data_IF_979407840211
#
_entry.id   IF_979407840211
#
_cell.length_a   1.000
_cell.length_b   1.000
_cell.length_c   1.000
_cell.angle_alpha   90.00
_cell.angle_beta   90.00
_cell.angle_gamma   90.00
#
_symmetry.space_group_name_H-M   'P 1'
#
loop_
_entity.id
_entity.type
_entity.pdbx_description
1 polymer ?
#
# COMPACT_ATOMS: atom_id res chain seq x y z
N UNK A 1 -6.98 -14.28 -4.73
CA UNK A 1 -7.46 -12.62 -5.46
C UNK A 1 -8.68 -12.80 -5.55
N UNK A 2 -9.60 -14.03 -6.11
CA UNK A 2 -10.78 -13.86 -6.66
C UNK A 2 -11.99 -13.26 -5.80
N UNK A 3 -11.92 -14.10 -4.70
CA UNK A 3 -13.26 -14.29 -3.18
C UNK A 3 -12.86 -12.66 -2.40
N UNK A 4 -11.86 -12.01 -2.06
CA UNK A 4 -12.03 -10.73 -1.32
C UNK A 4 -12.93 -9.62 -2.13
N UNK A 5 -12.40 -10.01 -3.98
CA UNK A 5 -12.91 -8.96 -4.66
C UNK A 5 -14.58 -9.13 -4.78
N UNK A 6 -15.09 -10.50 -4.97
CA UNK A 6 -16.46 -10.66 -5.10
C UNK A 6 -17.17 -10.13 -3.48
N UNK A 7 -16.25 -10.27 -2.53
CA UNK A 7 -17.11 -9.52 -1.34
C UNK A 7 -17.52 -8.10 -1.73
N UNK A 8 -15.98 -7.59 -2.40
CA UNK A 8 -15.80 -5.73 -2.42
C UNK A 8 -17.33 -5.56 -3.16
N UNK A 9 -17.60 -6.31 -4.02
CA UNK A 9 -18.26 -5.86 -5.22
C UNK A 9 -19.96 -6.12 -5.10
N UNK A 10 -19.92 -7.23 -3.82
CA UNK A 10 -21.20 -7.19 -2.91
C UNK A 10 -21.62 -5.92 -2.19
N UNK A 11 -20.88 -5.64 -1.70
CA UNK A 11 -20.60 -4.28 -0.25
C UNK A 11 -20.89 -3.23 -1.24
N UNK A 12 -19.65 -2.85 -2.09
CA UNK A 12 -20.21 -2.04 -3.00
C UNK A 12 -21.44 -1.56 -3.89
N UNK A 13 -22.26 -2.25 -4.08
CA UNK A 13 -23.40 -2.06 -4.32
C UNK A 13 -24.58 -1.64 -3.54
N UNK A 14 -23.95 -1.54 -2.39
CA UNK A 14 -24.81 -0.74 -1.39
C UNK A 14 -24.65 0.83 -1.04
N UNK A 15 -23.61 1.41 -1.76
CA UNK A 15 -23.38 2.54 -1.67
C UNK A 15 -23.79 3.41 -2.42
N UNK A 16 -24.76 3.18 -3.21
CA UNK A 16 -25.77 3.96 -4.45
C UNK A 16 -26.81 4.81 -3.69
N UNK A 17 -26.97 5.85 -4.26
CA UNK A 17 -27.51 7.00 -2.90
C UNK A 17 -29.15 6.73 -3.31
N UNK A 18 -30.04 7.09 -1.85
CA UNK A 18 -31.25 7.46 -1.54
C UNK A 18 -32.03 6.37 -1.50
N UNK A 19 -32.56 6.19 -0.15
CA UNK A 19 -33.43 5.00 0.63
C UNK A 19 -32.78 3.78 1.22
N UNK A 20 -31.54 4.65 2.52
CA UNK A 20 -30.61 3.69 2.50
C UNK A 20 -30.66 2.85 3.56
N UNK A 21 -31.45 3.28 5.06
CA UNK A 21 -31.13 2.82 6.30
C UNK A 21 -31.34 1.02 5.98
N UNK A 22 -32.59 1.11 5.56
CA UNK A 22 -33.50 -0.53 5.58
C UNK A 22 -32.56 -1.47 4.83
N UNK A 23 -32.42 -0.85 3.95
CA UNK A 23 -31.69 -1.56 2.76
C UNK A 23 -30.18 -2.21 2.59
N UNK A 24 -29.30 -1.05 3.57
CA UNK A 24 -27.71 -1.57 4.34
C UNK A 24 -28.31 -2.38 4.98
N UNK A 25 -28.74 -2.93 6.04
CA UNK A 25 -29.16 -3.94 7.27
C UNK A 25 -29.24 -4.94 6.63
N UNK A 26 -30.26 -5.26 5.64
CA UNK A 26 -30.63 -6.94 4.71
C UNK A 26 -28.88 -6.80 4.28
N UNK A 27 -28.40 -5.96 3.71
CA UNK A 27 -26.97 -6.50 3.11
C UNK A 27 -26.25 -6.53 3.46
N UNK A 28 -25.45 -6.07 4.76
CA UNK A 28 -24.40 -6.44 5.83
C UNK A 28 -24.72 -7.53 6.10
N UNK A 29 -26.42 -7.71 6.14
CA UNK A 29 -26.43 -9.35 6.96
C UNK A 29 -26.17 -10.52 6.04
N UNK A 30 -26.63 -10.23 4.71
CA UNK A 30 -26.64 -11.10 3.56
C UNK A 30 -24.86 -10.99 3.52
N UNK A 31 -24.07 -10.65 3.61
CA UNK A 31 -22.73 -10.50 3.65
C UNK A 31 -22.26 -11.35 4.28
N UNK A 32 -22.49 -11.05 5.70
CA UNK A 32 -21.97 -12.15 7.20
C UNK A 32 -22.44 -13.45 6.71
N UNK A 33 -23.61 -13.71 6.33
CA UNK A 33 -24.06 -14.89 6.17
C UNK A 33 -23.37 -15.63 5.31
N UNK A 34 -22.84 -14.51 3.73
CA UNK A 34 -22.19 -15.45 3.04
C UNK A 34 -20.45 -15.98 3.39
N UNK A 35 -20.31 -15.16 4.26
CA UNK A 35 -18.76 -15.61 5.16
C UNK A 35 -18.76 -16.52 6.14
N UNK A 36 -19.99 -16.50 6.69
CA UNK A 36 -19.95 -17.75 7.68
C UNK A 36 -20.32 -19.13 7.24
N UNK A 37 -21.09 -18.81 6.20
CA UNK A 37 -21.53 -20.07 5.17
C UNK A 37 -20.17 -20.75 4.28
N UNK A 38 -19.10 -19.97 4.43
CA UNK A 38 -17.92 -20.44 3.92
C UNK A 38 -17.95 -19.68 2.12
N UNK A 39 -18.75 -18.77 1.98
CA UNK A 39 -18.45 -19.09 0.47
C UNK A 39 -17.24 -17.82 0.05
N UNK A 40 -16.91 -17.27 1.00
CA UNK A 40 -15.45 -16.17 1.03
C UNK A 40 -14.62 -16.98 1.98
N UNK A 41 -13.22 -17.82 1.66
CA UNK A 41 -12.45 -18.10 2.87
C UNK A 41 -11.77 -17.03 3.24
N UNK A 42 -11.37 -17.46 4.41
CA UNK A 42 -10.47 -17.05 5.27
C UNK A 42 -10.41 -14.89 5.33
N UNK A 43 -11.34 -14.43 5.01
CA UNK A 43 -12.02 -13.57 5.85
C UNK A 43 -11.70 -13.32 7.41
N UNK A 44 -11.22 -12.52 7.82
CA UNK A 44 -11.40 -12.50 9.34
C UNK A 44 -11.76 -11.13 9.74
N UNK A 45 -12.06 -9.99 9.33
CA UNK A 45 -12.87 -9.02 9.95
C UNK A 45 -13.36 -8.26 8.02
N UNK A 46 -14.74 -7.75 8.26
CA UNK A 46 -15.26 -6.76 7.39
C UNK A 46 -14.86 -5.39 8.22
N UNK A 47 -14.91 -3.87 8.00
CA UNK A 47 -15.62 -3.12 8.61
C UNK A 47 -15.76 -1.99 7.22
N UNK A 48 -17.14 -1.21 7.28
CA UNK A 48 -17.59 -0.73 6.12
C UNK A 48 -17.65 1.03 7.13
N UNK A 49 -17.39 2.27 6.42
CA UNK A 49 -17.38 3.76 7.09
C UNK A 49 -17.86 4.07 6.11
N UNK A 50 -18.78 5.05 6.49
CA UNK A 50 -18.96 6.28 5.82
C UNK A 50 -19.45 7.49 6.20
N UNK A 51 -19.07 8.91 5.46
CA UNK A 51 -18.82 9.96 6.46
C UNK A 51 -18.39 9.67 7.45
N UNK A 52 -17.40 9.68 7.48
CA UNK A 52 -16.05 9.14 8.73
C UNK A 52 -16.88 8.50 10.17
N UNK A 53 -17.69 7.37 9.31
CA UNK A 53 -18.75 6.74 10.62
C UNK A 53 -18.29 5.47 10.07
N UNK A 54 -18.39 4.53 11.38
CA UNK A 54 -18.44 2.90 10.87
C UNK A 54 -20.21 2.71 11.17
N UNK A 55 -20.64 2.48 10.14
CA UNK A 55 -22.15 1.88 9.96
C UNK A 55 -22.14 0.39 9.64
N UNK A 56 -21.05 -0.54 9.40
CA UNK A 56 -20.76 -1.87 9.89
C UNK A 56 -19.77 -2.47 10.06
N UNK A 57 -19.33 -2.95 11.00
CA UNK A 57 -18.21 -3.73 11.69
C UNK A 57 -18.32 -5.14 12.06
N UNK A 58 -17.81 -6.53 11.78
CA UNK A 58 -17.74 -7.42 11.38
C UNK A 58 -16.22 -8.36 11.75
N UNK A 59 -16.49 -9.81 12.83
CA UNK A 59 -15.50 -10.18 13.32
C UNK A 59 -15.47 -11.40 13.10
N UNK A 60 -14.90 -12.32 11.88
CA UNK A 60 -15.07 -13.90 12.05
C UNK A 60 -13.82 -14.64 12.70
N UNK A 61 -13.47 -14.15 13.66
CA UNK A 61 -12.37 -15.31 14.32
C UNK A 61 -12.61 -14.56 15.68
N UNK A 62 -12.05 -15.53 16.80
CA UNK A 62 -11.91 -15.41 17.88
C UNK A 62 -10.96 -13.85 18.30
N UNK A 63 -10.14 -13.56 17.51
CA UNK A 63 -9.02 -12.56 17.75
C UNK A 63 -10.06 -10.98 18.16
N UNK A 64 -10.83 -11.03 17.27
CA UNK A 64 -12.03 -10.25 17.42
C UNK A 64 -11.49 -8.19 16.84
N UNK A 65 -12.25 -7.68 17.50
CA UNK A 65 -11.73 -5.99 17.04
C UNK A 65 -10.01 -5.53 17.65
N UNK A 66 -9.78 -6.37 18.75
CA UNK A 66 -8.24 -6.07 18.86
C UNK A 66 -6.90 -6.64 18.17
N UNK A 67 -7.90 -7.67 17.47
CA UNK A 67 -6.92 -8.67 17.09
C UNK A 67 -5.62 -7.58 15.98
N UNK A 68 -4.77 -7.98 15.97
CA UNK A 68 -3.28 -7.21 15.09
C UNK A 68 -3.26 -7.83 13.76
N UNK A 69 -3.69 -7.94 12.72
CA UNK A 69 -4.04 -8.39 11.22
C UNK A 69 -2.54 -8.16 10.83
N UNK A 70 -1.69 -8.99 10.10
CA UNK A 70 -0.66 -8.74 8.95
C UNK A 70 -1.62 -7.98 7.96
N UNK A 71 -0.78 -6.68 7.66
CA UNK A 71 -1.74 -5.95 6.49
C UNK A 71 -1.06 -6.15 5.31
N UNK A 72 0.14 -7.26 5.30
CA UNK A 72 0.66 -7.97 4.39
C UNK A 72 1.10 -6.70 3.36
N UNK A 73 1.32 -6.59 1.88
CA UNK A 73 1.77 -5.89 1.29
C UNK A 73 0.61 -4.50 1.07
N UNK A 74 -0.28 -4.31 1.57
CA UNK A 74 -0.78 -3.26 2.52
C UNK A 74 0.03 -2.02 3.09
N UNK A 75 0.96 -2.92 3.58
CA UNK A 75 2.22 -1.50 4.28
C UNK A 75 2.72 -0.60 3.42
N UNK A 76 3.04 -1.79 1.92
CA UNK A 76 3.68 -0.58 1.44
C UNK A 76 3.24 0.92 1.18
N UNK A 77 1.40 0.98 1.31
CA UNK A 77 0.98 2.11 1.42
C UNK A 77 1.98 3.03 2.59
N UNK A 78 1.45 2.72 3.45
CA UNK A 78 1.84 2.97 4.85
C UNK A 78 3.32 3.75 4.93
N UNK A 79 4.24 2.80 4.31
CA UNK A 79 5.28 3.48 3.73
C UNK A 79 5.47 4.78 2.54
N UNK A 80 4.92 4.31 1.74
CA UNK A 80 4.40 6.14 1.28
C UNK A 80 3.65 7.20 2.10
N UNK A 81 2.70 7.01 2.66
CA UNK A 81 2.54 8.23 3.94
C UNK A 81 3.77 8.34 4.55
N UNK A 82 4.83 7.53 4.90
CA UNK A 82 5.91 7.87 6.22
C UNK A 82 6.89 8.45 5.13
N UNK A 83 7.07 8.28 3.85
CA UNK A 83 7.82 9.24 2.72
C UNK A 83 7.08 10.49 2.31
N UNK A 84 5.86 11.00 2.53
CA UNK A 84 5.48 11.85 2.53
C UNK A 84 5.46 12.94 3.94
N UNK A 85 5.63 11.63 4.93
CA UNK A 85 5.96 12.86 6.29
C UNK A 85 7.14 12.94 6.36
N UNK A 86 8.11 12.47 5.68
CA UNK A 86 9.43 12.75 5.73
C UNK A 86 9.57 14.18 4.70
N UNK A 87 8.89 14.17 3.56
CA UNK A 87 8.59 15.28 2.81
C UNK A 87 8.59 16.33 3.41
N UNK A 88 7.02 16.40 4.07
CA UNK A 88 6.42 17.32 4.73
C UNK A 88 7.16 18.53 5.47
N UNK A 89 8.48 17.40 6.06
CA UNK A 89 9.38 17.99 7.00
C UNK A 89 10.92 18.38 5.96
N UNK A 90 10.62 18.51 4.90
CA UNK A 90 11.87 18.86 4.30
C UNK A 90 13.05 18.09 4.25
N UNK A 91 13.01 16.88 4.85
CA UNK A 91 14.09 15.90 5.43
C UNK A 91 14.18 14.60 3.99
N UNK A 92 13.30 15.08 3.17
CA UNK A 92 13.56 13.69 1.96
C UNK A 92 12.10 14.14 0.70
N UNK A 93 13.24 14.13 -0.73
CA UNK A 93 12.31 14.72 -1.76
C UNK A 93 12.26 13.56 -2.32
N UNK A 94 10.91 13.52 -3.41
CA UNK A 94 10.66 12.05 -4.17
C UNK A 94 11.75 11.90 -5.13
N UNK A 95 12.31 13.16 -6.32
CA UNK A 95 13.54 13.36 -6.67
C UNK A 95 14.72 12.93 -6.10
N UNK A 96 15.10 12.81 -4.85
CA UNK A 96 16.13 11.96 -4.07
C UNK A 96 17.07 10.75 -4.63
N UNK A 97 18.16 10.57 -5.12
CA UNK A 97 18.75 9.75 -5.26
C UNK A 97 18.83 8.62 -4.26
N UNK A 98 18.28 7.33 -4.72
CA UNK A 98 18.10 6.72 -3.73
C UNK A 98 19.73 6.05 -3.79
N UNK A 99 20.78 5.88 -4.08
CA UNK A 99 21.97 5.99 -3.73
C UNK A 99 22.99 6.56 -3.29
N UNK A 100 22.32 7.73 -2.63
CA UNK A 100 22.53 8.92 -2.39
C UNK A 100 22.68 8.74 -1.08
N UNK A 101 21.38 8.22 -0.20
CA UNK A 101 21.54 7.16 0.97
C UNK A 101 21.84 6.04 1.51
N UNK A 102 23.04 5.08 0.53
CA UNK A 102 23.78 4.30 0.79
C UNK A 102 24.73 4.20 0.04
N UNK A 103 26.25 5.06 0.45
CA UNK A 103 27.24 5.54 0.08
C UNK A 103 28.39 4.61 0.07
N UNK A 104 28.05 3.78 1.90
CA UNK A 104 28.95 2.62 2.18
C UNK A 104 28.57 1.57 1.66
N UNK A 105 27.04 1.22 0.52
CA UNK A 105 26.94 0.28 -0.29
C UNK A 105 27.22 0.34 -1.69
N UNK A 106 27.42 1.82 -1.85
CA UNK A 106 27.37 1.77 -3.67
C UNK A 106 28.97 1.33 -4.34
N UNK A 107 29.90 1.00 -3.71
CA UNK A 107 31.32 0.22 -4.02
C UNK A 107 31.29 -1.13 -4.10
N UNK A 108 30.17 -1.33 -3.57
CA UNK A 108 29.80 -3.03 -3.46
C UNK A 108 28.70 -3.88 -3.99
N UNK A 109 28.42 -2.78 -4.96
CA UNK A 109 27.36 -3.20 -6.47
C UNK A 109 27.69 -4.69 -7.11
N UNK A 110 27.01 -5.73 -7.12
CA UNK A 110 27.02 -6.69 -8.37
C UNK A 110 27.17 -6.40 -9.41
N UNK A 111 26.10 -5.79 -9.95
CA UNK A 111 25.64 -5.30 -11.43
C UNK A 111 26.07 -3.68 -11.15
N UNK A 112 27.42 -3.39 -11.01
CA UNK A 112 26.74 -1.80 -11.45
C UNK A 112 26.95 -1.13 -12.43
N UNK A 113 25.89 -0.31 -12.89
CA UNK A 113 25.51 0.38 -14.43
C UNK A 113 25.29 1.79 -13.68
N UNK A 114 25.69 3.06 -14.26
CA UNK A 114 25.66 4.25 -14.28
C UNK A 114 24.06 4.64 -14.15
N UNK A 115 23.15 3.75 -14.63
CA UNK A 115 21.40 4.37 -14.57
C UNK A 115 20.80 4.21 -13.05
N UNK A 116 22.03 3.47 -12.67
CA UNK A 116 21.36 2.93 -10.91
C UNK A 116 21.61 4.12 -10.23
N UNK A 117 22.36 4.78 -10.48
CA UNK A 117 22.75 6.57 -9.91
C UNK A 117 21.43 7.56 -9.98
N UNK A 118 20.82 7.35 -11.21
CA UNK A 118 19.42 8.00 -11.16
C UNK A 118 18.06 7.70 -10.84
N UNK A 119 18.48 6.43 -10.56
CA UNK A 119 16.71 5.82 -9.88
C UNK A 119 16.91 6.91 -8.55
N UNK A 120 15.86 7.13 -8.12
CA UNK A 120 14.94 7.95 -7.68
C UNK A 120 14.03 7.36 -6.28
N UNK A 121 13.59 7.88 -5.33
CA UNK A 121 12.51 7.73 -4.17
C UNK A 121 11.31 7.32 -4.79
N UNK A 122 10.79 8.17 -6.05
CA UNK A 122 9.65 7.82 -6.75
C UNK A 122 9.68 6.86 -7.72
N UNK A 123 10.61 6.67 -8.22
CA UNK A 123 11.02 5.25 -8.89
C UNK A 123 10.57 4.34 -8.17
N UNK A 124 10.87 4.30 -6.75
CA UNK A 124 10.22 3.01 -5.54
C UNK A 124 8.86 3.65 -5.05
N UNK A 125 8.15 4.73 -4.95
CA UNK A 125 7.07 4.71 -4.79
C UNK A 125 6.12 4.59 -6.40
N UNK A 126 6.11 4.20 -7.38
CA UNK A 126 5.80 4.07 -8.31
C UNK A 126 5.70 2.70 -9.02
N UNK A 127 6.56 1.93 -8.39
CA UNK A 127 7.08 0.60 -8.88
C UNK A 127 7.52 0.79 -10.34
N UNK A 128 8.30 2.03 -10.82
CA UNK A 128 8.97 2.13 -11.93
C UNK A 128 10.62 2.17 -11.75
N UNK A 129 11.15 1.22 -11.10
CA UNK A 129 13.02 1.58 -10.82
C UNK A 129 13.82 0.93 -12.00
N UNK A 130 13.22 0.81 -13.06
CA UNK A 130 13.85 -0.41 -13.70
C UNK A 130 14.77 -1.18 -13.52
N UNK A 131 14.71 -1.45 -12.25
CA UNK A 131 15.59 -2.92 -12.00
C UNK A 131 15.16 -4.14 -12.32
N UNK A 132 15.71 -4.99 -12.20
CA UNK A 132 14.81 -6.37 -12.26
C UNK A 132 14.36 -6.86 -11.55
N UNK A 133 13.25 -6.90 -10.95
CA UNK A 133 12.29 -6.66 -10.31
C UNK A 133 10.85 -6.91 -10.67
N UNK A 134 10.27 -8.22 -10.13
CA UNK A 134 9.15 -8.69 -10.35
C UNK A 134 8.71 -9.91 -9.70
N UNK A 135 7.77 -9.49 -8.76
CA UNK A 135 7.32 -10.41 -7.95
C UNK A 135 6.05 -11.30 -8.55
N UNK A 136 5.75 -11.17 -9.43
CA UNK A 136 4.84 -11.74 -10.14
C UNK A 136 5.72 -12.81 -11.02
N UNK A 137 7.01 -12.53 -11.32
CA UNK A 137 7.17 -13.72 -11.78
C UNK A 137 8.62 -14.36 -11.17
N UNK A 138 8.18 -15.43 -10.99
CA UNK A 138 9.06 -16.35 -10.05
C UNK A 138 10.70 -16.83 -10.59
N UNK A 139 10.72 -16.28 -12.01
CA UNK A 139 12.37 -16.34 -12.30
C UNK A 139 12.82 -15.40 -12.25
N UNK A 140 12.18 -14.08 -12.07
CA UNK A 140 12.79 -12.84 -11.86
C UNK A 140 13.93 -12.99 -10.77
N UNK A 141 15.15 -12.06 -10.83
CA UNK A 141 16.07 -12.05 -9.73
C UNK A 141 15.73 -11.44 -8.57
N UNK A 142 14.75 -9.90 -8.78
CA UNK A 142 14.26 -9.35 -7.76
C UNK A 142 12.98 -9.93 -7.38
N UNK A 143 12.05 -10.85 -7.34
CA UNK A 143 11.35 -11.32 -6.97
C UNK A 143 11.12 -11.48 -5.58
N UNK A 144 10.30 -10.94 -4.44
CA UNK A 144 10.32 -11.10 -3.08
C UNK A 144 10.76 -12.62 -2.37
N UNK A 145 10.65 -13.80 -2.56
CA UNK A 145 10.75 -14.76 -2.13
C UNK A 145 12.31 -15.07 -2.27
N UNK A 146 13.35 -14.63 -3.24
CA UNK A 146 14.54 -14.64 -3.33
C UNK A 146 15.38 -13.48 -2.49
N UNK A 147 14.55 -12.03 -1.90
CA UNK A 147 14.87 -11.40 -1.31
C UNK A 147 15.04 -11.93 0.01
N UNK A 148 14.03 -12.89 0.71
CA UNK A 148 13.70 -13.60 1.80
C UNK A 148 14.79 -14.50 2.28
N UNK A 149 15.79 -14.95 0.95
CA UNK A 149 17.15 -16.30 1.33
C UNK A 149 18.03 -15.18 2.32
N UNK A 150 18.20 -14.01 1.85
CA UNK A 150 18.83 -13.22 2.32
C UNK A 150 19.25 -11.99 2.97
N UNK A 151 20.02 -12.38 4.46
CA UNK A 151 20.36 -11.75 5.16
C UNK A 151 19.88 -9.58 4.98
N UNK A 152 20.99 -9.13 3.54
CA UNK A 152 20.89 -8.07 3.96
C UNK A 152 19.78 -7.37 2.27
N UNK A 153 18.55 -7.26 2.62
CA UNK A 153 17.69 -6.65 1.75
C UNK A 153 17.75 -5.62 0.79
N UNK A 154 18.45 -4.93 2.05
CA UNK A 154 18.49 -3.60 0.91
C UNK A 154 19.89 -3.44 -0.12
N UNK A 155 21.40 -4.03 -0.04
CA UNK A 155 22.31 -4.62 -0.67
C UNK A 155 21.36 -5.67 -1.43
N UNK A 156 20.58 -6.56 -1.58
CA UNK A 156 20.23 -7.09 -2.34
C UNK A 156 19.39 -6.65 -3.75
N UNK A 157 18.52 -5.44 -3.20
CA UNK A 157 17.58 -4.49 -3.58
C UNK A 157 18.74 -3.64 -4.52
N UNK A 158 19.83 -3.24 -4.51
CA UNK A 158 20.64 -2.53 -4.74
C UNK A 158 21.66 -3.24 -5.95
N UNK A 159 21.76 -4.69 -5.93
CA UNK A 159 22.60 -5.21 -6.32
C UNK A 159 22.05 -5.45 -7.33
N UNK A 160 20.06 -5.52 -7.77
CA UNK A 160 19.43 -6.21 -8.95
C UNK A 160 20.12 -5.63 -10.61
N UNK A 161 20.13 -6.29 -11.07
CA UNK A 161 20.66 -5.55 -12.36
C UNK A 161 19.61 -4.76 -13.22
N UNK A 162 19.67 -3.99 -14.13
CA UNK A 162 18.91 -2.75 -14.86
C UNK A 162 18.16 -4.03 -15.78
N UNK A 163 16.64 -4.21 -15.84
CA UNK A 163 15.93 -4.77 -16.65
C UNK A 163 15.70 -4.97 -18.19
N UNK A 164 16.17 -6.17 -18.75
CA UNK A 164 15.68 -5.77 -20.18
C UNK A 164 14.55 -5.27 -20.85
N UNK A 165 14.40 -4.54 -21.86
CA UNK A 165 13.11 -4.70 -22.81
C UNK A 165 12.68 -5.75 -24.00
N UNK A 166 12.15 -6.74 -23.80
CA UNK A 166 11.88 -7.21 -25.18
C UNK A 166 11.20 -6.70 -26.00
N UNK A 167 10.44 -7.02 -26.87
CA UNK A 167 9.71 -6.50 -28.09
C UNK A 167 8.02 -6.29 -27.26
N UNK A 168 7.86 -7.34 -26.85
CA UNK A 168 6.55 -7.89 -25.97
C UNK A 168 6.46 -6.53 -24.67
N UNK A 169 7.59 -6.31 -24.06
CA UNK A 169 7.14 -5.48 -22.91
C UNK A 169 7.81 -3.92 -23.12
N UNK A 170 6.33 -3.01 -22.64
CA UNK A 170 6.49 -1.54 -22.74
C UNK A 170 7.79 -1.33 -22.45
N UNK A 171 8.56 -0.17 -22.61
CA UNK A 171 9.89 0.98 -22.36
C UNK A 171 8.82 1.85 -21.83
N UNK A 172 9.71 2.79 -20.80
CA UNK A 172 9.54 3.80 -20.50
C UNK A 172 8.90 4.92 -21.26
N UNK A 173 9.56 5.28 -22.52
CA UNK A 173 8.87 5.93 -23.65
C UNK A 173 7.42 5.36 -24.31
N UNK A 174 7.21 3.70 -23.92
CA UNK A 174 6.02 3.26 -24.53
C UNK A 174 5.20 3.39 -23.35
N UNK A 175 5.53 3.47 -22.07
CA UNK A 175 4.10 3.40 -21.13
C UNK A 175 3.39 4.34 -20.96
N UNK A 176 2.30 4.80 -21.08
CA UNK A 176 1.28 5.60 -20.16
C UNK A 176 2.47 6.39 -19.11
N UNK A 177 2.38 7.97 -18.69
CA UNK A 177 3.50 8.20 -17.78
C UNK A 177 4.63 8.13 -17.76
N UNK A 178 5.14 7.70 -18.82
CA UNK A 178 6.68 7.35 -19.57
C UNK A 178 7.73 6.86 -18.12
N UNK A 179 6.74 5.73 -17.63
CA UNK A 179 6.79 4.70 -16.64
C UNK A 179 6.28 3.30 -17.20
N UNK A 180 7.89 2.30 -16.99
CA UNK A 180 7.54 1.32 -16.99
C UNK A 180 7.02 0.63 -15.90
N UNK A 181 6.28 -0.15 -15.55
CA UNK A 181 5.62 -0.54 -14.02
C UNK A 181 6.43 -1.64 -14.08
N UNK A 182 6.50 -2.65 -12.62
CA UNK A 182 6.32 -4.05 -12.28
C UNK A 182 6.63 -3.86 -10.65
N UNK A 183 5.36 -5.19 -10.27
CA UNK A 183 5.36 -4.84 -9.15
C UNK A 183 7.07 -5.53 -8.32
N UNK A 184 7.41 -4.48 -6.98
CA UNK A 184 8.59 -5.19 -6.76
C UNK A 184 8.11 -4.97 -5.07
N UNK A 185 8.55 -5.88 -4.26
CA UNK A 185 8.41 -5.26 -2.88
C UNK A 185 10.02 -5.31 -2.44
N UNK A 186 10.98 -5.21 -3.50
CA UNK A 186 12.18 -5.02 -2.85
C UNK A 186 12.46 -3.32 -2.64
N UNK A 187 11.84 -2.61 -3.59
CA UNK A 187 11.70 -1.07 -3.40
C UNK A 187 11.32 -0.48 -2.69
N UNK A 188 10.12 -0.47 -2.28
CA UNK A 188 9.29 -0.21 -1.00
C UNK A 188 10.14 -0.58 0.28
N UNK A 189 10.52 -1.96 0.44
CA UNK A 189 11.69 -2.40 1.39
C UNK A 189 12.57 -1.70 2.02
N UNK A 190 13.40 -1.38 1.02
CA UNK A 190 14.32 -0.33 0.86
C UNK A 190 14.20 0.82 1.58
N UNK A 191 12.99 1.59 0.85
CA UNK A 191 12.38 3.08 1.54
C UNK A 191 12.43 3.23 3.11
N UNK A 192 12.47 2.54 3.80
CA UNK A 192 12.64 2.22 5.14
C UNK A 192 13.32 2.50 5.46
N UNK A 193 14.56 1.90 5.60
CA UNK A 193 16.24 2.26 5.65
C UNK A 193 16.59 3.04 4.76
N UNK A 194 16.06 3.80 4.05
CA UNK A 194 16.43 5.43 3.22
C UNK A 194 15.70 6.30 4.16
N UNK A 195 14.22 5.88 4.53
CA UNK A 195 13.76 7.28 5.69
C UNK A 195 14.39 7.19 6.81
N UNK A 196 14.97 6.16 7.74
CA UNK A 196 15.42 6.41 8.96
C UNK A 196 16.83 7.11 8.58
N UNK A 197 17.73 6.86 7.57
CA UNK A 197 19.03 7.78 7.12
C UNK A 197 18.36 9.00 6.98
N UNK A 198 17.31 9.43 6.58
CA UNK A 198 16.72 10.58 6.19
C UNK A 198 16.56 11.48 7.32
N UNK A 199 15.39 10.76 8.07
CA UNK A 199 14.70 11.25 9.42
C UNK A 199 16.11 11.68 10.53
N UNK A 200 17.10 10.48 10.24
CA UNK A 200 18.20 9.96 11.58
C UNK A 200 17.07 9.47 12.76
N UNK A 201 16.34 8.72 12.36
CA UNK A 201 15.43 7.88 13.26
C UNK A 201 15.00 6.24 13.20
N UNK A 202 15.15 5.56 14.00
CA UNK A 202 14.41 4.05 14.01
C UNK A 202 12.90 4.68 12.94
N UNK A 203 12.71 3.88 12.01
CA UNK A 203 11.42 4.03 11.59
C UNK A 203 10.27 3.64 12.07
N UNK A 204 10.02 3.11 12.96
CA UNK A 204 8.79 2.30 13.92
C UNK A 204 8.85 3.61 14.79
N UNK A 205 10.05 4.71 15.39
CA UNK A 205 9.41 5.77 16.26
C UNK A 205 9.43 6.56 15.49
N UNK A 206 9.09 6.89 14.07
CA UNK A 206 9.12 8.16 13.16
C UNK A 206 7.51 7.81 12.99
N UNK A 207 7.26 6.39 12.54
CA UNK A 207 5.94 6.15 12.30
C UNK A 207 4.91 6.27 13.45
N UNK A 208 5.47 5.96 14.66
CA UNK A 208 4.78 6.22 15.60
C UNK A 208 4.38 7.68 15.71
N UNK A 209 5.64 8.23 15.85
CA UNK A 209 5.63 10.27 16.17
C UNK A 209 4.40 10.73 14.88
N UNK A 210 4.74 10.71 14.00
CA UNK A 210 4.23 11.64 13.02
C UNK A 210 2.92 10.72 12.07
N UNK A 211 2.69 9.25 12.12
CA UNK A 211 1.08 8.67 11.64
C UNK A 211 0.37 8.31 12.74
N UNK A 212 1.22 7.29 13.44
CA UNK A 212 0.39 6.49 14.23
C UNK A 212 -0.25 7.29 15.89
N UNK A 213 0.19 8.08 16.48
CA UNK A 213 -0.17 8.77 17.74
C UNK A 213 -1.17 9.88 17.17
N UNK A 214 -0.78 10.39 16.08
CA UNK A 214 -2.04 11.29 16.01
C UNK A 214 -2.86 10.91 15.50
N UNK A 215 -3.07 9.91 14.96
CA UNK A 215 -4.14 8.60 14.57
C UNK A 215 -4.61 7.77 15.95
N UNK A 216 -4.42 8.18 16.73
CA UNK A 216 -4.78 7.32 18.01
C UNK A 216 -4.66 5.88 17.88
N UNK A 217 -3.77 5.22 16.90
CA UNK A 217 -2.88 4.32 16.84
C UNK A 217 -1.94 3.56 17.77
N UNK A 218 -2.39 2.99 19.14
CA UNK A 218 -1.74 2.70 19.76
C UNK A 218 -0.44 1.19 19.63
N UNK A 219 -1.11 0.35 19.06
CA UNK A 219 -1.03 -0.97 19.25
C UNK A 219 -0.49 -1.09 17.54
N UNK A 220 1.05 -1.03 16.70
CA UNK A 220 1.27 -1.11 15.88
C UNK A 220 2.54 -2.15 15.84
N UNK A 221 2.24 -3.03 15.06
CA UNK A 221 3.85 -4.39 15.85
C UNK A 221 4.35 -4.11 13.73
N UNK A 222 5.59 -4.34 13.65
CA UNK A 222 6.41 -4.53 13.03
C UNK A 222 7.50 -5.65 12.56
N UNK A 223 7.84 -6.42 11.65
CA UNK A 223 8.41 -7.32 11.47
C UNK A 223 9.50 -6.87 11.08
N UNK A 224 10.60 -7.44 11.64
CA UNK A 224 12.07 -6.65 11.04
C UNK A 224 12.70 -7.69 10.18
N UNK A 225 13.70 -7.46 9.30
CA UNK A 225 14.38 -8.01 8.61
C UNK A 225 15.95 -8.90 9.29
N UNK A 226 16.73 -9.44 8.96
CA UNK A 226 17.57 -10.08 9.34
C UNK A 226 18.47 -9.10 10.51
N UNK A 227 19.03 -7.97 9.23
CA UNK A 227 19.51 -6.84 9.77
C UNK A 227 19.03 -5.88 10.92
N UNK A 228 17.87 -6.43 11.33
CA UNK A 228 16.75 -5.38 12.54
C UNK A 228 16.00 -4.24 11.58
N UNK A 229 16.17 -4.19 10.34
CA UNK A 229 15.49 -2.99 9.76
C UNK A 229 13.95 -3.28 9.38
N UNK A 230 12.88 -2.14 9.44
CA UNK A 230 11.28 -2.79 9.25
C UNK A 230 10.90 -3.04 8.29
N UNK A 231 10.49 -4.09 8.40
CA UNK A 231 10.00 -4.72 7.13
C UNK A 231 9.16 -3.90 5.99
N UNK A 232 9.02 -2.78 5.48
CA UNK A 232 8.12 -1.91 5.13
C UNK A 232 7.70 -2.21 3.69
N UNK A 233 8.26 -2.65 3.11
CA UNK A 233 6.85 -4.05 1.81
C UNK A 233 6.08 -4.82 2.43
N UNK A 234 5.87 -5.06 3.57
CA UNK A 234 4.75 -6.37 3.58
C UNK A 234 4.88 -6.77 5.47
N UNK A 235 5.10 -5.78 6.48
CA UNK A 235 5.70 -6.80 7.80
C UNK A 235 4.63 -5.88 9.04
N UNK A 236 4.10 -4.77 8.54
CA UNK A 236 3.20 -4.27 9.81
C UNK A 236 2.28 -4.82 9.85
N UNK A 237 1.70 -5.20 11.22
CA UNK A 237 0.15 -5.36 12.09
C UNK A 237 -0.17 -4.07 12.27
N UNK A 238 -1.42 -4.31 12.42
CA UNK A 238 -2.77 -3.25 12.67
C UNK A 238 -3.95 -3.91 12.83
N UNK A 239 -4.97 -3.60 13.42
CA UNK A 239 -6.17 -3.66 13.51
C UNK A 239 -7.14 -3.01 12.62
N UNK A 240 -8.20 -3.97 12.40
CA UNK A 240 -8.96 -3.60 11.52
C UNK A 240 -9.54 -1.82 10.81
N UNK A 241 -10.01 -1.54 12.75
CA UNK A 241 -9.63 0.14 13.02
C UNK A 241 -8.60 0.95 12.36
N UNK A 242 -7.68 0.57 12.88
CA UNK A 242 -6.46 1.01 12.39
C UNK A 242 -6.66 0.85 10.90
N UNK A 243 -6.14 0.32 10.04
CA UNK A 243 -6.65 0.28 8.63
C UNK A 243 -7.58 1.34 7.93
N UNK A 244 -8.81 1.30 8.81
CA UNK A 244 -9.60 2.23 8.25
C UNK A 244 -9.62 3.57 8.68
N UNK A 245 -8.75 4.03 9.40
CA UNK A 245 -8.38 5.38 9.63
C UNK A 245 -6.80 5.82 9.03
N UNK A 246 -6.29 4.98 8.41
CA UNK A 246 -5.31 5.20 7.27
C UNK A 246 -5.89 5.29 6.00
N UNK A 247 -6.82 4.76 5.78
CA UNK A 247 -8.07 5.43 3.88
C UNK A 247 -8.80 6.45 4.72
N UNK A 248 -9.25 6.55 5.90
CA UNK A 248 -10.26 7.64 6.32
C UNK A 248 -9.01 9.00 5.90
N UNK A 249 -8.01 8.84 6.54
CA UNK A 249 -7.18 10.03 6.44
C UNK A 249 -6.72 10.46 4.91
N UNK A 250 -6.65 9.55 4.00
CA UNK A 250 -6.54 9.88 2.72
C UNK A 250 -7.86 10.34 2.05
N UNK A 251 -9.08 10.20 2.38
CA UNK A 251 -9.97 10.46 2.37
C UNK A 251 -10.15 11.56 2.81
N UNK A 252 -9.90 11.79 3.79
CA UNK A 252 -9.87 13.77 4.82
C UNK A 252 -8.79 14.54 4.37
N UNK A 253 -8.35 14.37 2.86
CA UNK A 253 -7.20 15.19 2.62
C UNK A 253 -6.08 15.10 3.33
N UNK A 254 -5.34 13.88 4.32
CA UNK A 254 -4.62 13.73 5.37
C UNK A 254 -4.84 14.88 6.36
N UNK A 255 -6.22 14.97 6.97
CA UNK A 255 -6.55 15.47 8.06
C UNK A 255 -7.34 14.42 9.02
N UNK A 256 -7.20 14.65 10.19
CA UNK A 256 -7.71 13.88 11.37
C UNK A 256 -7.91 14.58 12.42
N UNK A 257 -9.07 14.25 13.05
CA UNK A 257 -9.56 15.21 14.26
C UNK A 257 -9.03 16.98 14.41
N UNK A 258 -9.54 17.28 13.11
CA UNK A 258 -8.77 19.03 12.86
C UNK A 258 -7.46 19.00 12.69
N UNK A 259 -6.69 18.73 12.64
CA UNK A 259 -5.16 18.55 12.14
C UNK A 259 -4.79 17.75 11.70
N UNK A 260 -4.21 18.29 10.40
CA UNK A 260 -3.32 18.23 9.24
C UNK A 260 -2.11 17.33 9.71
N UNK A 261 -2.30 16.06 9.17
CA UNK A 261 -1.00 14.73 10.03
C UNK A 261 -0.08 14.71 8.36
N UNK A 262 -0.80 14.41 7.17
CA UNK A 262 -0.18 14.53 5.98
C UNK A 262 -0.56 15.91 4.84
N UNK A 263 0.32 16.36 4.86
CA UNK A 263 0.18 17.61 3.81
C UNK A 263 -1.33 16.77 2.34
N UNK A 264 -1.90 18.15 2.29
CA UNK A 264 -2.85 17.75 1.31
C UNK A 264 -1.83 17.66 -0.76
N UNK A 265 -1.21 18.72 0.13
CA UNK A 265 -0.18 18.64 -1.54
C UNK A 265 0.36 17.00 -1.57
N UNK A 266 0.88 16.20 -0.64
CA UNK A 266 1.13 14.88 -0.76
C UNK A 266 0.19 13.95 -0.67
N UNK A 267 -1.55 14.28 -0.28
CA UNK A 267 -2.08 13.42 -0.78
C UNK A 267 -2.55 13.13 -2.36
N UNK A 268 -2.85 14.46 -2.19
CA UNK A 268 -3.29 14.50 -4.14
C UNK A 268 -2.21 13.84 -4.87
N UNK A 269 -0.87 14.44 -4.64
CA UNK A 269 0.66 13.66 -5.30
C UNK A 269 0.16 11.91 -5.14
N UNK A 270 0.07 11.69 -4.48
CA UNK A 270 -0.03 10.29 -3.98
C UNK A 270 -1.07 9.22 -4.68
N UNK A 271 -2.19 10.03 -4.96
CA UNK A 271 -3.39 9.29 -5.43
C UNK A 271 -3.53 10.13 -7.08
N UNK A 272 -2.51 10.91 -7.81
CA UNK A 272 -2.07 10.97 -8.82
C UNK A 272 -1.53 9.51 -9.71
N UNK A 273 -1.85 9.44 -10.58
CA UNK A 273 -1.62 8.49 -12.20
C UNK A 273 -0.01 8.77 -12.02
N UNK A 274 0.58 8.10 -11.79
CA UNK A 274 2.50 8.01 -12.12
C UNK A 274 2.82 7.11 -12.70
N UNK A 275 2.05 5.89 -12.66
CA UNK A 275 2.39 4.81 -13.89
C UNK A 275 1.12 4.17 -13.83
N UNK A 276 1.07 3.05 -14.96
CA UNK A 276 0.02 2.12 -15.45
C UNK A 276 0.38 0.63 -14.94
N UNK A 277 -0.11 -0.02 -13.91
CA UNK A 277 -0.22 -1.57 -13.35
C UNK A 277 -0.81 -2.44 -14.61
N UNK A 278 -1.92 -1.97 -15.02
CA UNK A 278 -2.64 -2.90 -16.14
C UNK A 278 -3.37 -2.30 -16.73
N UNK A 279 -3.93 -2.63 -17.67
CA UNK A 279 -5.33 -2.22 -18.27
C UNK A 279 -6.01 -1.42 -17.16
N UNK A 280 -6.61 -0.44 -17.15
CA UNK A 280 -8.10 -0.30 -16.42
C UNK A 280 -7.18 -0.01 -14.78
N UNK A 281 -5.74 -0.20 -14.18
CA UNK A 281 -5.50 0.00 -13.17
C UNK A 281 -4.21 1.10 -12.98
N UNK A 282 -4.34 2.09 -12.40
CA UNK A 282 -2.84 3.06 -12.67
C UNK A 282 -2.68 2.89 -11.23
N UNK A 283 -1.14 3.76 -10.89
CA UNK A 283 -0.57 3.61 -9.54
C UNK A 283 0.02 4.47 -8.88
N UNK A 284 -0.49 5.18 -8.42
CA UNK A 284 -0.37 6.22 -7.16
C UNK A 284 1.40 6.23 -6.90
N UNK A 285 1.77 6.57 -5.80
CA UNK A 285 3.02 6.35 -4.18
C UNK A 285 1.88 5.04 -3.80
N UNK A 286 2.53 4.06 -4.32
CA UNK A 286 2.11 2.97 -3.49
C UNK A 286 0.49 2.58 -3.30
N UNK A 287 0.06 3.31 -4.07
CA UNK A 287 -1.84 3.66 -3.91
C UNK A 287 -1.82 2.52 -5.43
N UNK A 288 -3.20 1.69 -5.56
CA UNK A 288 -3.50 1.38 -6.55
C UNK A 288 -5.09 2.46 -6.88
N UNK A 289 -4.81 2.66 -8.37
CA UNK A 289 -6.32 3.25 -8.96
C UNK A 289 -7.30 2.77 -9.67
N UNK A 290 -7.83 2.29 -9.14
CA UNK A 290 -8.99 1.62 -10.19
C UNK A 290 -10.17 1.95 -9.95
N UNK A 291 -11.40 1.18 -11.11
CA UNK A 291 -12.30 2.31 -11.32
C UNK A 291 -13.28 0.64 -11.73
N UNK A 292 -14.24 0.40 -10.50
CA UNK A 292 -14.92 -0.23 -11.20
C UNK A 292 -16.05 -0.58 -11.37
N UNK A 293 -17.26 -1.48 -12.02
CA UNK A 293 -17.80 -1.18 -12.93
C UNK A 293 -18.65 -2.01 -11.68
N UNK A 294 -20.10 -1.05 -10.87
CA UNK A 294 -20.75 -1.72 -10.10
C UNK A 294 -22.12 -1.36 -10.54
N UNK A 295 -23.16 -1.95 -10.50
CA UNK A 295 -24.83 -2.27 -10.89
C UNK A 295 -24.82 -0.99 -12.36
N UNK A 296 -23.67 -1.39 -13.13
CA UNK A 296 -23.54 -0.30 -14.43
C UNK A 296 -23.10 1.18 -14.16
N UNK A 297 -22.46 1.33 -12.99
CA UNK A 297 -21.84 2.73 -12.58
C UNK A 297 -20.32 2.68 -12.62
N UNK A 298 -19.39 3.35 -13.02
CA UNK A 298 -18.27 3.52 -12.53
C UNK A 298 -18.25 3.86 -10.93
N UNK A 299 -17.45 3.32 -10.72
CA UNK A 299 -16.95 3.27 -8.76
C UNK A 299 -15.32 3.83 -8.97
N UNK A 300 -14.82 4.86 -8.54
CA UNK A 300 -13.73 4.73 -8.30
C UNK A 300 -12.99 4.71 -6.81
N UNK A 301 -11.92 3.98 -7.12
CA UNK A 301 -11.38 3.81 -5.62
C UNK A 301 -9.74 4.08 -5.63
N UNK A 302 -9.35 4.61 -4.08
CA UNK A 302 -7.96 4.27 -4.33
C UNK A 302 -7.80 3.05 -3.23
N UNK A 303 -6.86 2.32 -3.30
CA UNK A 303 -6.65 1.44 -2.78
C UNK A 303 -5.35 0.23 -1.76
N UNK A 304 -5.81 0.21 -0.41
CA UNK A 304 -4.12 -0.58 -0.01
C UNK A 304 -4.47 -2.11 -0.25
N UNK A 305 -3.59 -2.99 -1.07
CA UNK A 305 -3.95 -4.22 -1.11
C UNK A 305 -2.81 -5.05 -0.66
N UNK A 306 -2.93 -5.87 -0.03
CA UNK A 306 -2.16 -7.14 0.74
C UNK A 306 -2.78 -7.99 0.04
N UNK A 307 -1.54 -9.25 -0.37
CA UNK A 307 -1.66 -10.81 -0.49
C UNK A 307 -2.90 -11.43 0.45
N UNK A 308 -2.98 -12.83 -0.33
CA UNK A 308 -4.66 -13.48 0.93
C UNK A 308 -6.03 -13.04 0.59
N UNK A 309 -6.09 -11.33 0.08
CA UNK A 309 -7.35 -10.33 0.21
C UNK A 309 -7.49 -9.42 0.54
N UNK A 310 -6.23 -8.87 1.84
CA UNK A 310 -6.70 -7.80 2.79
C UNK A 310 -6.39 -6.40 2.25
N UNK A 311 -7.23 -5.95 1.80
CA UNK A 311 -7.27 -4.78 1.25
C UNK A 311 -8.49 -3.42 2.29
N UNK A 312 -8.04 -2.31 1.88
CA UNK A 312 -8.69 -1.13 2.36
C UNK A 312 -9.23 -0.33 0.80
N UNK A 313 -10.30 -0.43 0.50
CA UNK A 313 -10.84 0.42 -0.59
C UNK A 313 -11.16 2.26 0.31
N UNK A 314 -10.72 3.15 -0.67
CA UNK A 314 -11.32 4.24 -0.27
C UNK A 314 -12.32 5.05 -1.32
N UNK A 315 -12.88 5.23 -1.09
CA UNK A 315 -14.49 5.17 -2.09
C UNK A 315 -14.57 6.89 -1.79
N UNK A 316 -14.28 7.47 -3.11
CA UNK A 316 -14.26 9.12 -2.75
C UNK A 316 -15.45 9.83 -3.30
N UNK A 317 -16.28 9.55 -4.37
CA UNK A 317 -17.53 9.63 -4.49
C UNK A 317 -19.08 9.06 -3.88
N UNK A 318 -18.29 8.28 -3.00
CA UNK A 318 -19.59 7.51 -1.65
C UNK A 318 -18.99 8.42 -0.25
N UNK A 319 -17.65 8.87 0.01
CA UNK A 319 -17.27 8.98 0.81
C UNK A 319 -17.00 8.20 1.77
N UNK A 320 -17.00 6.71 1.57
CA UNK A 320 -16.80 5.57 2.10
C UNK A 320 -15.14 5.49 2.19
N UNK A 321 -14.79 3.95 3.42
CA UNK A 321 -14.00 3.56 3.48
C UNK A 321 -14.42 2.04 3.60
N UNK A 322 -13.59 1.23 2.84
CA UNK A 322 -14.05 -0.38 3.42
C UNK A 322 -12.87 -0.99 3.38
N UNK A 323 -12.73 -1.67 4.73
CA UNK A 323 -11.60 -2.79 5.09
C UNK A 323 -12.11 -4.35 4.88
N UNK A 324 -11.14 -5.26 4.66
CA UNK A 324 -11.70 -6.73 4.59
C UNK A 324 -9.93 -7.11 5.00
N UNK A 325 -9.81 -8.14 5.57
CA UNK A 325 -8.97 -8.17 6.50
C UNK A 325 -8.92 -9.93 6.36
N UNK A 326 -7.79 -10.86 6.35
CA UNK A 326 -7.44 -12.21 5.59
C UNK A 326 -6.51 -12.91 6.37
N UNK A 327 -6.28 -14.35 6.71
CA UNK A 327 -5.17 -14.84 7.41
C UNK A 327 -4.31 -14.58 6.15
#
# INVERSE_FOLDING_TARGET
>A
MRSACLVFMAILALLLPAAAHAQDDGAFTAATEAVKAGQYQQITSILVARHGRVIYEHYFDAGGAAALRNTRSATKTVTGILVGAAVDRGLLRPESRVLGYFPDRRARLLYPDGRKAHITVEDFLTMSSILECDDENPVSRGNEERMYLVEDWVQFTLDLPIRGFPEWVPTPAQSPYGRAWSYCTAGPTTLGPLIQRAVKLPLPDFAQTVLFRPLGITDAKWAFTPLHDAMTGGGLQLTTRDLWKLGQLYLNGGRWDGRQVISAAWVRRSLSPHANARPDIDYGYLWWLQTFEIAGKPVKTWGMYGTGGNKVYVLPDQDAVIVVTTW
#
